data_IF_156651977175
#
_entry.id   IF_156651977175
#
_cell.length_a   1.000
_cell.length_b   1.000
_cell.length_c   1.000
_cell.angle_alpha   90.00
_cell.angle_beta   90.00
_cell.angle_gamma   90.00
#
_symmetry.space_group_name_H-M   'P 1'
#
loop_
_entity.id
_entity.type
_entity.pdbx_description
1 polymer ?
#
# COMPACT_ATOMS: atom_id res chain seq x y z
N UNK A 1 21.56 -4.25 1.57
CA UNK A 1 20.17 -5.22 1.74
C UNK A 1 21.61 -6.41 2.74
N UNK A 2 21.78 -5.88 3.87
CA UNK A 2 22.57 -7.32 4.71
C UNK A 2 21.59 -7.82 5.26
N UNK A 3 21.62 -9.48 5.01
CA UNK A 3 20.91 -10.38 5.12
C UNK A 3 19.33 -10.86 4.80
N UNK A 4 19.27 -11.57 3.50
CA UNK A 4 18.48 -12.34 3.04
C UNK A 4 16.92 -12.76 4.16
N UNK A 5 16.90 -11.89 4.86
CA UNK A 5 15.21 -12.13 6.06
C UNK A 5 14.01 -11.93 5.14
N UNK A 6 13.69 -13.06 4.27
CA UNK A 6 12.90 -12.71 3.27
C UNK A 6 11.39 -12.30 4.11
N UNK A 7 11.25 -12.96 5.57
CA UNK A 7 10.48 -12.95 6.26
C UNK A 7 10.56 -11.87 7.25
N UNK A 8 10.98 -11.12 7.30
CA UNK A 8 11.30 -9.70 8.09
C UNK A 8 11.13 -8.86 6.67
N UNK A 9 11.40 -8.91 5.70
CA UNK A 9 10.79 -8.03 4.66
C UNK A 9 8.90 -7.89 4.51
N UNK A 10 9.19 -9.29 4.13
CA UNK A 10 7.52 -9.19 4.30
C UNK A 10 6.54 -8.72 5.18
N UNK A 11 6.67 -8.67 6.54
CA UNK A 11 5.90 -8.15 7.69
C UNK A 11 6.64 -6.83 7.59
N UNK A 12 7.57 -6.53 7.05
CA UNK A 12 7.49 -4.94 7.47
C UNK A 12 6.38 -4.51 5.92
N UNK A 13 6.77 -4.93 4.98
CA UNK A 13 5.53 -4.37 3.75
C UNK A 13 4.21 -4.68 3.99
N UNK A 14 3.60 -5.41 4.86
CA UNK A 14 2.34 -6.01 5.35
C UNK A 14 2.00 -4.75 6.26
N UNK A 15 3.30 -4.32 6.90
CA UNK A 15 2.61 -3.46 8.11
C UNK A 15 2.45 -1.86 7.50
N UNK A 16 3.54 -1.74 6.43
CA UNK A 16 3.57 -0.21 5.38
C UNK A 16 2.10 -0.25 4.73
N UNK A 17 1.73 -1.72 4.12
CA UNK A 17 0.37 -1.71 3.64
C UNK A 17 -1.41 -1.22 4.43
N UNK A 18 -0.77 -1.64 5.83
CA UNK A 18 -1.76 -1.56 6.53
C UNK A 18 -2.11 0.15 7.35
N UNK A 19 -0.88 0.64 7.43
CA UNK A 19 -0.64 2.18 7.63
C UNK A 19 -1.27 2.70 6.20
N UNK A 20 -0.54 2.81 5.24
CA UNK A 20 -1.16 2.96 4.00
C UNK A 20 -2.77 3.41 3.91
N UNK A 21 -3.12 2.25 4.08
CA UNK A 21 -4.50 1.80 3.95
C UNK A 21 -5.37 2.51 5.03
N UNK A 22 -4.66 3.01 6.67
CA UNK A 22 -5.15 3.30 7.47
C UNK A 22 -5.28 5.55 7.14
N UNK A 23 -3.98 6.16 6.56
CA UNK A 23 -3.98 7.26 5.97
C UNK A 23 -4.86 7.15 4.93
N UNK A 24 -4.62 6.55 4.03
CA UNK A 24 -5.61 6.51 2.77
C UNK A 24 -7.21 6.82 3.13
N UNK A 25 -7.51 5.62 3.97
CA UNK A 25 -8.99 6.11 4.66
C UNK A 25 -9.77 7.49 5.40
N UNK A 26 -8.63 7.91 6.26
CA UNK A 26 -8.31 8.95 7.05
C UNK A 26 -8.18 10.05 6.23
N UNK A 27 -7.64 10.30 5.27
CA UNK A 27 -7.38 11.34 4.13
C UNK A 27 -9.09 11.50 3.30
N UNK A 28 -9.94 10.56 3.12
CA UNK A 28 -10.93 10.50 2.49
C UNK A 28 -12.10 10.82 3.22
N UNK A 29 -11.59 11.04 4.74
CA UNK A 29 -12.78 11.02 5.96
C UNK A 29 -13.64 10.04 5.56
N UNK A 30 -13.40 8.75 5.72
CA UNK A 30 -13.97 7.35 5.44
C UNK A 30 -13.84 6.59 6.99
N UNK A 31 -14.26 5.90 7.27
CA UNK A 31 -13.78 4.54 8.61
C UNK A 31 -13.41 3.67 7.65
N UNK A 32 -12.21 3.22 8.50
CA UNK A 32 -11.48 1.79 7.83
C UNK A 32 -12.69 0.63 8.02
N UNK A 33 -12.52 -0.05 7.35
CA UNK A 33 -13.83 -1.04 7.09
C UNK A 33 -13.33 -2.48 7.52
N UNK A 34 -12.37 -2.33 8.72
CA UNK A 34 -11.62 -3.65 8.75
C UNK A 34 -10.45 -4.00 8.01
N UNK A 35 -9.73 -4.75 7.93
CA UNK A 35 -8.69 -5.67 7.33
C UNK A 35 -9.18 -6.15 5.73
N UNK A 36 -10.17 -6.75 5.64
CA UNK A 36 -10.78 -7.40 4.53
C UNK A 36 -11.47 -6.50 3.65
N UNK A 37 -11.60 -6.99 1.99
CA UNK A 37 -11.48 -6.40 0.86
C UNK A 37 -11.03 -4.72 0.81
N UNK A 38 -9.73 -4.55 1.23
CA UNK A 38 -9.59 -3.42 1.56
C UNK A 38 -9.38 -2.41 0.02
N UNK A 39 -8.89 -3.15 -0.96
CA UNK A 39 -9.04 -2.64 -2.11
C UNK A 39 -10.63 -2.19 -2.52
N UNK A 40 -11.01 -3.32 -2.64
CA UNK A 40 -12.65 -2.90 -3.09
C UNK A 40 -13.39 -2.13 -2.24
N UNK A 41 -12.87 -1.74 -1.15
CA UNK A 41 -13.62 -0.58 0.07
C UNK A 41 -12.70 0.50 -0.52
N UNK A 42 -11.59 0.66 -1.02
CA UNK A 42 -11.40 2.22 -1.16
C UNK A 42 -12.10 2.12 -2.48
N UNK A 43 -12.29 1.55 -3.41
CA UNK A 43 -13.01 2.23 -4.91
C UNK A 43 -14.15 2.45 -4.13
N UNK A 44 -15.04 1.97 -3.27
CA UNK A 44 -16.29 2.20 -3.05
C UNK A 44 -16.53 4.00 -1.91
N UNK A 45 -15.40 3.95 -1.24
CA UNK A 45 -15.66 4.68 -0.43
C UNK A 45 -14.91 5.40 -0.39
N UNK A 46 -13.74 5.97 -1.31
CA UNK A 46 -12.78 7.12 -1.02
C UNK A 46 -13.11 7.75 -2.37
N UNK A 47 -13.56 9.26 -2.24
CA UNK A 47 -13.58 10.06 -3.74
C UNK A 47 -12.20 10.16 -4.01
N UNK A 48 -10.75 10.19 -3.40
CA UNK A 48 -9.55 10.31 -4.06
C UNK A 48 -8.80 9.12 -3.80
N UNK A 49 -8.49 9.08 -4.53
CA UNK A 49 -7.50 7.79 -4.89
C UNK A 49 -6.22 7.93 -5.33
N UNK A 50 -5.06 7.30 -5.02
CA UNK A 50 -3.82 7.79 -5.96
C UNK A 50 -3.70 7.19 -7.39
N UNK A 51 -3.42 8.49 -8.16
CA UNK A 51 -3.39 7.56 -9.86
C UNK A 51 -3.07 6.70 -10.10
N UNK A 52 -2.53 5.91 -9.60
CA UNK A 52 -2.12 4.64 -10.31
C UNK A 52 -2.36 3.34 -8.97
N UNK A 53 -3.26 3.44 -8.09
CA UNK A 53 -3.72 3.01 -6.73
C UNK A 53 -3.43 1.38 -6.91
N UNK A 54 -4.49 0.87 -7.98
CA UNK A 54 -4.50 -0.99 -8.43
C UNK A 54 -3.29 -1.88 -8.85
N UNK A 55 -2.59 -0.69 -9.50
CA UNK A 55 -0.86 -0.97 -10.26
C UNK A 55 0.31 -1.18 -9.25
N UNK A 56 -0.03 -0.13 -8.23
CA UNK A 56 0.90 0.06 -7.10
C UNK A 56 0.61 -1.55 -6.36
N UNK A 57 -0.39 -1.33 -5.90
CA UNK A 57 -0.91 -2.21 -4.92
C UNK A 57 -0.58 -3.77 -5.40
N UNK A 58 -0.89 -4.23 -6.81
CA UNK A 58 -0.70 -5.06 -7.32
C UNK A 58 1.26 -5.48 -7.47
N UNK A 59 2.00 -4.13 -7.53
CA UNK A 59 3.32 -4.51 -7.82
C UNK A 59 4.11 -5.28 -6.50
N UNK A 60 3.54 -4.22 -5.45
CA UNK A 60 3.97 -4.90 -3.93
C UNK A 60 3.92 -6.65 -3.88
N UNK A 61 2.24 -6.76 -4.00
CA UNK A 61 2.05 -8.08 -3.92
C UNK A 61 2.51 -9.34 -4.66
N UNK A 62 2.76 -8.45 -6.04
CA UNK A 62 3.14 -9.77 -6.97
C UNK A 62 4.90 -9.59 -7.38
N UNK A 63 5.65 -8.48 -6.36
CA UNK A 63 6.86 -8.36 -6.44
C UNK A 63 7.59 -9.45 -5.25
N UNK A 64 7.74 -10.69 -6.21
CA UNK A 64 8.83 -11.76 -5.29
C UNK A 64 9.39 -10.93 -4.32
N UNK A 65 9.87 -10.52 -3.23
CA UNK A 65 10.26 -9.44 -2.35
C UNK A 65 11.79 -9.98 -2.55
N UNK A 66 11.90 -9.55 -4.03
CA UNK A 66 13.25 -9.06 -4.91
C UNK A 66 13.15 -7.42 -4.95
N UNK A 67 15.06 -7.38 -5.27
CA UNK A 67 15.17 -5.81 -5.39
C UNK A 67 14.37 -5.34 -5.56
N UNK A 68 13.40 -5.23 -6.09
CA UNK A 68 12.69 -4.04 -6.78
C UNK A 68 11.49 -3.43 -5.89
N UNK A 69 11.32 -4.21 -4.54
CA UNK A 69 10.37 -4.23 -3.81
C UNK A 69 10.34 -2.84 -3.06
N UNK A 70 11.72 -2.22 -2.66
CA UNK A 70 12.21 -1.13 -1.82
C UNK A 70 11.15 0.64 -3.01
N UNK A 71 11.63 0.47 -4.33
CA UNK A 71 10.70 1.01 -6.03
C UNK A 71 9.40 1.40 -5.67
N UNK A 72 9.13 0.10 -5.48
CA UNK A 72 7.88 -0.08 -5.59
C UNK A 72 6.74 0.17 -4.37
N UNK A 73 7.51 0.06 -3.11
CA UNK A 73 6.72 1.02 -2.08
C UNK A 73 6.88 2.38 -1.98
N UNK A 74 8.46 2.64 -2.74
CA UNK A 74 9.02 4.67 -2.40
C UNK A 74 7.60 5.05 -3.71
N UNK A 75 7.61 4.27 -5.05
CA UNK A 75 6.32 4.79 -5.96
C UNK A 75 4.63 5.02 -5.20
N UNK A 76 4.37 3.53 -4.61
CA UNK A 76 3.38 3.75 -3.86
C UNK A 76 3.00 5.06 -2.79
N UNK A 77 4.29 5.36 -1.79
CA UNK A 77 4.55 6.39 -1.37
C UNK A 77 4.24 8.00 -1.92
N UNK A 78 4.69 8.10 -2.82
CA UNK A 78 4.78 8.84 -3.91
C UNK A 78 3.09 9.30 -4.10
N UNK A 79 3.07 8.19 -4.60
CA UNK A 79 1.21 8.85 -5.48
C UNK A 79 0.38 8.77 -4.11
N UNK A 80 0.90 8.36 -3.00
CA UNK A 80 -0.20 8.94 -2.03
C UNK A 80 -0.08 10.21 -2.00
N UNK A 81 1.28 11.13 -1.28
CA UNK A 81 1.83 12.22 -1.49
C UNK A 81 1.17 13.19 -2.11
N UNK A 82 0.98 13.13 -3.35
CA UNK A 82 0.61 13.58 -4.18
C UNK A 82 -1.33 13.60 -4.36
N UNK A 83 -2.24 13.36 -3.47
CA UNK A 83 -3.31 13.12 -2.87
C UNK A 83 -3.49 13.88 -1.34
N UNK A 84 -2.33 14.25 -0.98
CA UNK A 84 -2.67 14.43 0.86
C UNK A 84 -2.52 16.17 0.67
#
# INVERSE_FOLDING_TARGET
MKRKDIISVNHRITAILSSYFDILFALNKELHPGEKKLIKYAHKLCKSLPKNFDNDIENIINSKLNKNILDNVDKLIENLKKII
#
